data_IF_042235639466
#
_entry.id   IF_042235639466
#
_cell.length_a   1.000
_cell.length_b   1.000
_cell.length_c   1.000
_cell.angle_alpha   90.00
_cell.angle_beta   90.00
_cell.angle_gamma   90.00
#
_symmetry.space_group_name_H-M   'P 1'
#
loop_
_entity.id
_entity.type
_entity.pdbx_description
1 polymer ?
#
# COMPACT_ATOMS: atom_id res chain seq x y z
N UNK A 1 -2.82 -23.86 20.57
CA UNK A 1 -3.88 -23.86 19.08
C UNK A 1 -2.98 -24.98 18.42
N UNK A 2 -4.14 -25.86 18.21
CA UNK A 2 -3.48 -27.21 17.26
C UNK A 2 -3.10 -26.65 15.83
N UNK A 3 -2.46 -27.19 15.09
CA UNK A 3 -1.79 -26.73 13.87
C UNK A 3 -3.15 -26.93 13.13
N UNK A 4 -4.31 -27.53 13.07
CA UNK A 4 -5.66 -27.78 12.15
C UNK A 4 -6.46 -26.82 12.13
N UNK A 5 -6.35 -25.75 13.95
CA UNK A 5 -6.96 -24.64 13.49
C UNK A 5 -6.10 -23.08 13.11
N UNK A 6 -5.23 -23.13 13.17
CA UNK A 6 -4.30 -22.11 12.53
C UNK A 6 -4.48 -22.49 10.85
N UNK A 7 -4.16 -23.54 10.21
CA UNK A 7 -4.61 -24.20 9.14
C UNK A 7 -5.81 -23.57 8.26
N UNK A 8 -6.65 -23.48 9.14
CA UNK A 8 -8.13 -23.37 9.12
C UNK A 8 -8.72 -22.01 8.94
N UNK A 9 -8.12 -21.72 9.87
CA UNK A 9 -7.68 -19.09 9.57
C UNK A 9 -6.87 -19.06 8.78
N UNK A 10 -6.08 -19.87 8.07
CA UNK A 10 -5.01 -19.10 6.96
C UNK A 10 -6.31 -19.86 5.75
N UNK A 11 -6.71 -21.02 5.72
CA UNK A 11 -7.19 -21.26 4.60
C UNK A 11 -8.56 -20.11 4.20
N UNK A 12 -9.12 -20.00 5.01
CA UNK A 12 -10.58 -19.15 5.42
C UNK A 12 -10.13 -17.51 5.19
N UNK A 13 -8.49 -17.09 5.51
CA UNK A 13 -8.27 -15.98 5.37
C UNK A 13 -8.26 -16.15 3.49
N UNK A 14 -7.41 -16.84 2.62
CA UNK A 14 -7.49 -16.71 1.64
C UNK A 14 -8.52 -17.21 0.90
N UNK A 15 -9.73 -17.92 0.90
CA UNK A 15 -10.56 -18.11 0.46
C UNK A 15 -11.68 -16.32 0.12
N UNK A 16 -11.60 -15.75 1.51
CA UNK A 16 -12.05 -14.94 1.62
C UNK A 16 -11.76 -13.51 0.82
N UNK A 17 -10.23 -13.40 0.20
CA UNK A 17 -9.67 -12.66 -0.37
C UNK A 17 -9.71 -13.19 -1.93
N UNK A 18 -9.51 -14.20 -1.58
CA UNK A 18 -9.91 -15.12 -3.31
C UNK A 18 -11.16 -14.58 -4.03
N UNK A 19 -12.48 -14.60 -3.41
CA UNK A 19 -13.33 -14.21 -3.32
C UNK A 19 -13.46 -12.31 -3.17
N UNK A 20 -13.25 -11.63 -2.58
CA UNK A 20 -12.89 -10.07 -3.06
C UNK A 20 -12.60 -10.06 -4.51
N UNK A 21 -10.81 -10.71 -4.48
CA UNK A 21 -10.26 -10.42 -5.95
C UNK A 21 -11.14 -10.68 -6.98
N UNK A 22 -11.63 -11.78 -6.79
CA UNK A 22 -12.37 -12.29 -8.01
C UNK A 22 -13.72 -11.26 -8.49
N UNK A 23 -14.16 -10.59 -6.80
CA UNK A 23 -15.87 -9.78 -7.30
C UNK A 23 -15.61 -8.63 -7.39
N UNK A 24 -13.53 -8.19 -7.25
CA UNK A 24 -13.56 -6.60 -7.62
C UNK A 24 -12.73 -7.15 -9.68
N UNK A 25 -12.05 -8.15 -9.41
CA UNK A 25 -11.52 -8.15 -10.66
C UNK A 25 -12.81 -8.16 -11.82
N UNK A 26 -13.97 -8.10 -11.79
CA UNK A 26 -15.26 -8.18 -12.53
C UNK A 26 -15.50 -6.78 -13.04
N UNK A 27 -15.28 -5.62 -12.19
CA UNK A 27 -15.46 -4.74 -12.68
C UNK A 27 -14.10 -3.65 -13.05
N UNK A 28 -13.13 -4.44 -12.97
CA UNK A 28 -11.88 -3.88 -13.88
C UNK A 28 -12.01 -4.02 -15.86
N UNK A 29 -12.70 -3.56 -16.09
CA UNK A 29 -13.16 -3.93 -17.80
C UNK A 29 -11.89 -3.04 -18.68
N UNK A 30 -10.77 -2.15 -17.68
CA UNK A 30 -9.66 -1.23 -18.66
C UNK A 30 -8.65 -1.27 -17.68
N UNK A 31 -7.33 -1.27 -18.74
CA UNK A 31 -5.90 -1.08 -17.74
C UNK A 31 -6.37 -0.02 -16.63
N UNK A 32 -6.71 1.40 -17.23
CA UNK A 32 -7.00 2.16 -15.75
C UNK A 32 -7.99 2.00 -14.56
N UNK A 33 -8.75 1.30 -15.07
CA UNK A 33 -9.80 0.60 -13.61
C UNK A 33 -8.76 -0.49 -13.08
N UNK A 34 -8.36 -1.29 -13.48
CA UNK A 34 -7.18 -2.41 -12.97
C UNK A 34 -6.13 -1.88 -12.09
N UNK A 35 -5.30 -0.63 -12.63
CA UNK A 35 -4.23 -0.29 -11.82
C UNK A 35 -4.73 0.70 -10.63
N UNK A 36 -5.56 1.74 -11.36
CA UNK A 36 -5.91 2.91 -10.64
C UNK A 36 -7.43 3.01 -10.04
N UNK A 37 -8.16 2.15 -9.97
CA UNK A 37 -9.64 2.16 -9.78
C UNK A 37 -10.60 2.99 -10.80
N UNK A 38 -9.45 3.69 -12.23
CA UNK A 38 -10.13 5.00 -13.03
C UNK A 38 -10.16 5.99 -11.77
N UNK A 39 -8.65 5.95 -10.80
CA UNK A 39 -8.64 7.21 -10.41
C UNK A 39 -10.07 7.89 -9.46
N UNK A 40 -11.04 6.94 -9.10
CA UNK A 40 -12.15 7.16 -8.24
C UNK A 40 -12.22 6.90 -6.95
N UNK A 41 -11.20 6.28 -6.37
CA UNK A 41 -11.30 6.09 -4.90
C UNK A 41 -11.39 6.85 -4.20
N UNK A 42 -12.13 6.91 -2.68
CA UNK A 42 -12.25 8.24 -1.62
C UNK A 42 -10.87 7.72 -0.87
N UNK A 43 -10.57 9.09 -0.54
CA UNK A 43 -9.14 9.18 -0.07
C UNK A 43 -8.88 8.29 1.08
N UNK A 44 -10.20 7.98 1.86
CA UNK A 44 -9.72 6.63 3.07
C UNK A 44 -9.09 5.60 2.60
N UNK A 45 -9.96 5.04 1.26
CA UNK A 45 -9.57 3.83 0.98
C UNK A 45 -7.82 3.62 0.42
N UNK A 46 -7.61 4.89 -0.76
CA UNK A 46 -6.16 5.21 -0.53
C UNK A 46 -5.26 4.89 0.42
N UNK A 47 -5.91 6.09 1.56
CA UNK A 47 -4.87 5.50 2.99
C UNK A 47 -4.78 4.26 3.39
N UNK A 48 -5.46 3.52 3.52
CA UNK A 48 -5.41 2.10 3.86
C UNK A 48 -4.83 1.54 2.86
N UNK A 49 -5.03 1.93 2.06
CA UNK A 49 -4.08 0.63 0.65
C UNK A 49 -2.51 1.29 0.91
N UNK A 50 -2.58 2.34 0.53
CA UNK A 50 -0.94 2.75 1.01
C UNK A 50 -0.75 2.08 2.45
N UNK A 51 -1.35 2.49 3.72
CA UNK A 51 -0.52 1.82 4.75
C UNK A 51 -0.63 0.10 4.35
N UNK A 52 -1.72 -0.31 4.15
CA UNK A 52 -1.08 -1.79 3.75
C UNK A 52 -0.21 -2.14 2.51
N UNK A 53 -0.23 -1.76 1.94
CA UNK A 53 1.09 -1.32 0.86
C UNK A 53 2.47 -1.18 1.51
N UNK A 54 2.69 -0.26 1.95
CA UNK A 54 3.99 0.04 2.56
C UNK A 54 4.55 -0.67 4.01
N UNK A 55 3.62 -1.21 5.18
CA UNK A 55 3.43 -1.99 5.91
C UNK A 55 3.98 -3.39 5.52
N UNK A 56 5.02 -4.07 5.94
CA UNK A 56 5.40 -5.00 5.41
C UNK A 56 5.95 -6.13 7.02
N UNK A 57 6.44 -7.30 6.72
CA UNK A 57 6.46 -8.31 7.61
C UNK A 57 7.32 -7.20 8.83
N UNK A 58 8.49 -6.39 8.04
CA UNK A 58 8.95 -5.27 9.25
C UNK A 58 8.44 -4.72 10.13
N UNK A 59 7.41 -4.41 9.77
CA UNK A 59 6.75 -4.11 11.31
C UNK A 59 6.56 -4.92 11.84
N UNK A 60 5.58 -6.32 12.02
CA UNK A 60 5.00 -7.15 12.85
C UNK A 60 6.57 -7.61 13.16
N UNK A 61 7.80 -7.64 12.35
CA UNK A 61 9.17 -8.63 13.16
C UNK A 61 10.19 -8.17 12.97
N UNK A 62 10.62 -6.80 12.37
CA UNK A 62 11.79 -6.08 12.37
C UNK A 62 11.38 -5.52 13.88
N UNK A 63 10.10 -4.21 13.67
CA UNK A 63 9.79 -3.18 14.73
C UNK A 63 9.73 -3.64 15.99
N UNK A 64 8.89 -4.91 16.06
CA UNK A 64 8.48 -5.30 17.27
C UNK A 64 10.02 -6.21 17.71
N UNK A 65 11.14 -6.84 17.29
CA UNK A 65 12.25 -7.13 17.40
C UNK A 65 13.13 -5.92 17.84
N UNK A 66 12.80 -5.32 17.57
CA UNK A 66 13.85 -4.06 17.93
C UNK A 66 13.16 -3.11 19.00
N UNK A 67 11.97 -3.08 19.27
CA UNK A 67 11.18 -2.88 20.52
C UNK A 67 11.89 -3.34 21.45
N UNK A 68 11.50 -5.03 21.28
CA UNK A 68 12.04 -5.96 22.54
C UNK A 68 13.93 -5.42 22.52
N UNK A 69 14.97 -5.27 21.59
CA UNK A 69 16.11 -5.26 21.49
C UNK A 69 16.55 -4.32 22.62
N UNK A 70 15.91 -2.76 22.13
CA UNK A 70 16.48 -1.48 22.69
C UNK A 70 15.27 -0.78 22.97
N UNK A 71 14.12 -1.44 23.30
CA UNK A 71 13.28 -0.59 24.02
C UNK A 71 12.55 0.89 23.50
N UNK A 72 12.60 1.60 24.48
CA UNK A 72 11.79 2.90 24.07
C UNK A 72 12.60 3.63 22.75
N UNK A 73 13.90 3.43 23.07
CA UNK A 73 14.62 3.84 21.64
C UNK A 73 13.96 3.42 20.03
N UNK A 74 13.38 2.53 19.58
CA UNK A 74 12.72 1.87 18.82
C UNK A 74 11.70 3.05 18.31
N UNK A 75 11.33 4.09 19.16
CA UNK A 75 10.18 4.99 19.24
C UNK A 75 10.72 5.83 18.01
N UNK A 76 11.74 6.24 17.75
CA UNK A 76 12.49 7.09 16.81
C UNK A 76 12.35 6.70 15.30
N UNK A 77 12.57 5.19 15.40
CA UNK A 77 12.03 4.86 14.10
C UNK A 77 10.49 4.97 13.28
N UNK A 78 9.59 4.86 14.30
CA UNK A 78 8.46 4.98 14.31
C UNK A 78 8.23 6.70 14.10
N UNK A 79 8.53 8.00 14.73
CA UNK A 79 8.34 8.96 14.28
C UNK A 79 9.82 9.29 13.14
N UNK A 80 10.37 8.85 12.90
CA UNK A 80 10.78 8.98 11.76
C UNK A 80 9.81 8.04 9.96
N UNK A 81 9.93 7.24 10.19
CA UNK A 81 8.33 6.88 9.34
C UNK A 81 7.11 7.46 9.10
N UNK A 82 6.99 7.85 10.51
CA UNK A 82 5.17 9.12 10.57
C UNK A 82 6.06 10.20 9.68
N UNK A 83 7.04 11.02 10.05
CA UNK A 83 7.38 12.12 9.57
C UNK A 83 7.40 12.33 8.17
N UNK A 84 8.31 10.75 7.61
CA UNK A 84 8.47 10.53 6.15
C UNK A 84 7.32 10.47 5.27
N UNK A 85 6.75 9.52 5.84
CA UNK A 85 5.07 9.40 4.98
C UNK A 85 4.54 10.73 4.88
N UNK A 86 4.38 11.54 6.07
CA UNK A 86 3.62 13.16 6.43
C UNK A 86 4.24 14.23 5.33
N UNK A 87 5.41 14.39 5.00
CA UNK A 87 6.40 14.66 4.09
C UNK A 87 6.07 14.29 2.58
N UNK A 88 6.05 12.96 2.51
CA UNK A 88 6.03 12.41 1.27
C UNK A 88 4.34 12.72 0.72
N UNK A 89 3.58 12.86 1.39
CA UNK A 89 2.32 12.82 1.54
C UNK A 89 2.18 14.93 1.27
N UNK A 90 2.49 15.62 1.66
CA UNK A 90 1.98 17.17 1.68
C UNK A 90 3.43 17.29 0.52
N UNK A 91 4.08 17.26 0.31
CA UNK A 91 5.39 17.88 -0.33
C UNK A 91 5.46 17.37 -2.13
N UNK A 92 5.39 15.87 -1.89
CA UNK A 92 5.53 15.39 -3.33
C UNK A 92 4.43 14.65 -3.97
N UNK A 93 2.99 14.24 -2.99
CA UNK A 93 2.38 13.44 -3.90
C UNK A 93 1.44 14.05 -4.79
N UNK A 94 1.14 15.80 -4.55
CA UNK A 94 0.70 16.74 -5.15
C UNK A 94 1.25 17.10 -6.29
N UNK A 95 2.16 17.50 -6.31
CA UNK A 95 2.75 17.64 -7.57
C UNK A 95 3.30 16.63 -8.78
N UNK A 96 3.65 15.53 -7.66
CA UNK A 96 3.64 14.18 -8.72
C UNK A 96 2.14 14.45 -9.36
N UNK A 97 1.37 14.04 -8.51
CA UNK A 97 0.09 13.53 -9.03
C UNK A 97 -0.30 14.67 -10.30
N UNK A 98 -0.22 16.07 -10.45
CA UNK A 98 -0.11 16.83 -11.18
C UNK A 98 0.50 16.99 -12.64
N UNK A 99 1.54 16.20 -12.34
CA UNK A 99 3.12 15.97 -13.58
C UNK A 99 2.04 14.32 -13.67
N UNK A 100 1.63 13.56 -13.41
CA UNK A 100 1.10 12.00 -13.94
C UNK A 100 0.09 12.36 -14.72
N UNK A 101 -0.83 13.48 -14.34
CA UNK A 101 -1.82 13.91 -15.01
C UNK A 101 -1.84 14.22 -16.53
N UNK A 102 -0.93 15.43 -16.19
CA UNK A 102 -0.26 15.60 -17.54
C UNK A 102 0.25 14.92 -18.88
N UNK A 103 1.05 13.98 -18.51
CA UNK A 103 1.53 12.84 -19.21
C UNK A 103 0.55 11.79 -19.68
N UNK A 104 -0.93 11.94 -18.80
CA UNK A 104 -1.47 10.49 -18.80
C UNK A 104 -1.33 9.57 -18.19
N UNK A 105 -0.11 9.49 -17.68
CA UNK A 105 1.01 8.41 -17.22
C UNK A 105 0.13 7.52 -15.93
N UNK A 106 -0.15 6.36 -15.88
CA UNK A 106 -1.17 5.33 -15.22
C UNK A 106 0.05 4.97 -14.58
N UNK A 107 1.44 4.51 -14.33
CA UNK A 107 2.75 4.09 -13.85
C UNK A 107 3.26 5.26 -13.51
N UNK A 108 4.53 4.86 -12.66
CA UNK A 108 5.73 5.36 -11.89
C UNK A 108 6.56 5.31 -13.43
N UNK A 109 6.74 4.02 -14.13
CA UNK A 109 7.49 3.98 -15.36
C UNK A 109 6.96 4.36 -16.01
N UNK A 110 5.59 4.90 -16.73
CA UNK A 110 4.60 5.17 -18.22
C UNK A 110 5.53 6.92 -17.75
N UNK A 111 5.36 7.71 -16.59
CA UNK A 111 5.39 8.97 -16.00
C UNK A 111 7.29 9.03 -16.42
N UNK A 112 7.72 8.27 -16.09
CA UNK A 112 9.31 8.11 -16.33
C UNK A 112 9.74 8.28 -17.85
N UNK A 113 9.14 7.25 -18.45
CA UNK A 113 9.50 7.14 -20.15
C UNK A 113 8.70 8.11 -20.50
N UNK A 114 7.64 8.64 -20.48
CA UNK A 114 7.02 9.82 -21.11
C UNK A 114 8.17 11.40 -21.26
N UNK A 115 8.42 11.12 -20.19
CA UNK A 115 9.15 12.35 -19.17
C UNK A 115 10.87 12.20 -19.92
N UNK A 116 11.11 11.69 -20.00
CA UNK A 116 12.44 11.28 -20.25
C UNK A 116 12.61 10.31 -22.19
N UNK A 117 12.18 10.50 -22.48
CA UNK A 117 12.00 10.12 -24.08
C UNK A 117 12.19 11.03 -25.10
#
# INVERSE_FOLDING_TARGET
MTSATILGVVIGYLLILLAIGFWGGRESGDLKGYYVAGKQLPSWVIAFSSNATGESAWLLLGLTGMGYAIGVHAFWIIMGEVLGVACAWVWVARPFKEYTDRYDAITVPDYLTERFR
#
